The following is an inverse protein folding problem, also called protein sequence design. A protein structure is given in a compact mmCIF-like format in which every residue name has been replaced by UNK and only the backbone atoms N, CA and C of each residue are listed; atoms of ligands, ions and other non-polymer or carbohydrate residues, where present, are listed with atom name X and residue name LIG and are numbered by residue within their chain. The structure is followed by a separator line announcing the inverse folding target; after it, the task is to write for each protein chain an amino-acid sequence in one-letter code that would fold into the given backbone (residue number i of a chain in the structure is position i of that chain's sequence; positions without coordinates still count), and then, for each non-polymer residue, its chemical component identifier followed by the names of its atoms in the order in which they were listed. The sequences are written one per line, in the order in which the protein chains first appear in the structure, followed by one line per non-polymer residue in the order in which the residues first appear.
data_IF_075967144359
#
_entry.id   IF_075967144359
#
_cell.length_a   1.000
_cell.length_b   1.000
_cell.length_c   1.000
_cell.angle_alpha   90.00
_cell.angle_beta   90.00
_cell.angle_gamma   90.00
#
_symmetry.space_group_name_H-M   'P 1'
#
loop_
_entity.id
_entity.type
_entity.pdbx_description
1 polymer ?
#
# COMPACT_ATOMS: atom_id res chain seq x y z
N UNK A 1 -18.45 -12.15 -12.74
CA UNK A 1 -19.11 -12.14 -11.29
C UNK A 1 -17.81 -12.65 -10.33
N UNK A 2 -16.91 -13.53 -11.33
CA UNK A 2 -15.97 -14.12 -10.55
C UNK A 2 -14.44 -13.44 -10.21
N UNK A 3 -14.72 -12.67 -11.40
CA UNK A 3 -13.86 -11.05 -11.45
C UNK A 3 -13.91 -10.23 -10.50
N UNK A 4 -14.93 -10.08 -9.72
CA UNK A 4 -15.76 -9.04 -9.28
C UNK A 4 -14.95 -9.90 -7.70
N UNK A 5 -15.23 -10.76 -7.30
CA UNK A 5 -15.06 -11.90 -6.29
C UNK A 5 -13.33 -11.43 -6.04
N UNK A 6 -12.96 -12.22 -6.95
CA UNK A 6 -11.25 -12.10 -6.99
C UNK A 6 -10.72 -10.42 -6.87
N UNK A 7 -11.40 -9.31 -7.38
CA UNK A 7 -10.72 -7.97 -7.17
C UNK A 7 -10.94 -8.10 -5.80
N UNK A 8 -12.63 -8.04 -4.71
CA UNK A 8 -12.22 -7.63 -3.64
C UNK A 8 -11.45 -8.27 -2.55
N UNK A 9 -10.88 -9.76 -3.36
CA UNK A 9 -10.13 -10.45 -2.17
C UNK A 9 -8.41 -10.19 -2.21
N UNK A 10 -8.51 -10.00 -3.39
CA UNK A 10 -6.81 -9.14 -3.93
C UNK A 10 -6.64 -7.73 -3.28
N UNK A 11 -7.56 -6.82 -3.61
CA UNK A 11 -7.41 -5.31 -2.44
C UNK A 11 -7.58 -5.63 -1.09
N UNK A 12 -8.75 -6.60 -0.39
CA UNK A 12 -8.54 -7.44 0.88
C UNK A 12 -7.49 -7.36 1.87
N UNK A 13 -5.78 -8.01 0.53
CA UNK A 13 -4.99 -8.55 0.74
C UNK A 13 -4.13 -7.72 0.81
N UNK A 14 -4.38 -6.72 0.01
CA UNK A 14 -3.18 -5.27 -0.31
C UNK A 14 -3.70 -4.68 1.06
N UNK A 15 -5.05 -3.87 1.57
CA UNK A 15 -5.57 -3.57 2.52
C UNK A 15 -4.91 -4.15 3.82
N UNK A 16 -4.69 -5.56 4.22
CA UNK A 16 -4.30 -6.58 5.31
C UNK A 16 -2.79 -5.84 5.22
N UNK A 17 -2.01 -6.01 4.51
CA UNK A 17 -1.04 -5.64 4.48
C UNK A 17 -0.46 -4.37 4.29
N UNK A 18 -0.85 -3.38 4.17
CA UNK A 18 -0.72 -2.18 4.11
C UNK A 18 -1.01 -1.46 6.20
N UNK A 19 -2.45 -2.08 6.23
CA UNK A 19 -3.03 -1.87 7.47
C UNK A 19 -1.57 -2.55 8.16
N UNK A 20 -1.55 -3.82 8.66
CA UNK A 20 -0.28 -4.44 9.41
C UNK A 20 1.11 -3.30 9.38
N UNK A 21 1.45 -2.63 7.97
CA UNK A 21 2.56 -1.90 8.54
C UNK A 21 2.13 -0.71 8.89
N UNK A 22 1.34 -0.31 9.24
CA UNK A 22 0.66 1.04 9.74
C UNK A 22 0.64 0.97 11.10
N UNK A 23 0.03 -0.19 11.65
CA UNK A 23 -0.33 -0.36 12.79
C UNK A 23 0.69 -1.08 13.61
N UNK A 24 1.09 -1.95 13.39
CA UNK A 24 1.84 -3.16 13.80
C UNK A 24 3.47 -3.03 13.32
N UNK A 25 3.59 -3.06 11.97
CA UNK A 25 5.28 -2.75 12.07
C UNK A 25 5.87 -1.90 12.43
N UNK A 26 5.10 -0.21 11.90
CA UNK A 26 5.64 1.59 11.63
C UNK A 26 6.26 1.42 13.53
N UNK A 27 4.83 1.29 14.33
CA UNK A 27 4.97 1.00 15.71
C UNK A 27 6.17 0.85 16.75
N UNK A 28 6.34 -0.58 16.04
CA UNK A 28 7.35 -1.22 16.77
C UNK A 28 8.81 -0.98 16.04
N UNK A 29 8.76 -0.58 14.48
CA UNK A 29 9.94 -0.32 14.60
C UNK A 29 10.59 0.73 15.15
N UNK A 30 9.59 2.20 15.17
CA UNK A 30 9.67 3.35 15.78
C UNK A 30 10.58 3.21 17.34
N UNK A 31 10.07 2.08 17.59
CA UNK A 31 10.67 1.50 19.32
C UNK A 31 12.50 1.30 19.32
N UNK A 32 12.94 0.90 18.24
CA UNK A 32 14.38 0.10 17.97
C UNK A 32 15.44 1.86 18.31
N UNK A 33 16.36 1.85 18.07
CA UNK A 33 17.27 2.47 17.48
C UNK A 33 17.19 2.91 16.49
N UNK A 34 18.08 4.05 15.84
CA UNK A 34 18.03 4.28 14.60
C UNK A 34 18.82 3.81 13.62
N UNK A 35 19.57 3.14 13.82
CA UNK A 35 20.84 1.59 13.37
C UNK A 35 19.68 0.35 12.76
N UNK A 36 19.08 0.23 13.94
CA UNK A 36 18.25 -0.84 14.17
C UNK A 36 16.97 -0.52 13.58
N UNK A 37 16.20 0.24 13.61
CA UNK A 37 15.46 1.12 12.70
C UNK A 37 15.76 0.89 11.34
N UNK A 38 17.03 1.64 10.77
CA UNK A 38 16.98 1.49 9.29
C UNK A 38 17.46 0.46 8.86
N UNK A 39 18.13 -0.46 9.70
CA UNK A 39 18.85 -1.60 8.97
C UNK A 39 17.75 -2.94 8.87
N UNK A 40 16.16 -2.92 9.37
CA UNK A 40 15.01 -3.29 9.52
C UNK A 40 14.24 -3.00 7.87
N UNK A 41 14.30 -1.67 8.34
CA UNK A 41 13.57 -0.75 7.17
C UNK A 41 13.58 -1.08 6.02
N UNK A 42 15.00 -1.13 5.40
CA UNK A 42 15.22 -0.95 4.19
C UNK A 42 15.21 -2.49 3.62
N UNK A 43 15.41 -3.54 3.99
CA UNK A 43 15.08 -5.09 3.19
C UNK A 43 13.57 -4.93 3.81
N UNK A 44 12.60 -4.99 4.90
CA UNK A 44 11.39 -4.78 4.48
C UNK A 44 10.65 -4.05 3.31
N UNK A 45 11.31 -2.42 3.52
CA UNK A 45 10.62 -2.13 2.11
C UNK A 45 10.45 -2.87 1.10
N UNK A 46 11.75 -3.07 0.68
CA UNK A 46 11.59 -4.16 -0.75
C UNK A 46 10.92 -4.91 -0.78
N UNK A 47 10.83 -5.72 0.18
CA UNK A 47 9.67 -6.78 0.18
C UNK A 47 8.67 -6.29 0.34
N UNK A 48 8.07 -5.44 1.01
CA UNK A 48 6.61 -4.89 0.84
C UNK A 48 6.03 -4.30 -0.04
N UNK A 49 7.48 -3.64 -1.04
CA UNK A 49 6.97 -3.21 -2.71
C UNK A 49 6.73 -4.12 -3.71
N UNK A 50 7.45 -5.24 -3.26
CA UNK A 50 7.23 -6.67 -4.30
C UNK A 50 6.15 -7.74 -4.16
N UNK A 51 5.74 -7.13 -2.54
CA UNK A 51 4.49 -7.89 -2.42
C UNK A 51 3.28 -7.20 -3.09
N UNK A 52 2.93 -5.55 -2.52
CA UNK A 52 1.82 -4.89 -2.80
C UNK A 52 1.98 -4.75 -4.24
N UNK A 53 2.96 -4.40 -5.21
CA UNK A 53 2.72 -3.59 -6.39
C UNK A 53 2.23 -4.72 -7.31
N UNK A 54 2.41 -5.88 -7.07
CA UNK A 54 1.38 -6.72 -7.86
C UNK A 54 0.23 -6.49 -7.76
N UNK A 55 -0.65 -7.02 -6.52
CA UNK A 55 -1.59 -6.93 -5.91
C UNK A 55 -2.93 -5.62 -6.22
N UNK A 56 -1.77 -4.17 -5.80
CA UNK A 56 -2.47 -3.43 -7.12
C UNK A 56 -2.71 -3.40 -8.20
N UNK A 57 -1.70 -3.81 -9.22
CA UNK A 57 -2.17 -4.08 -10.75
C UNK A 57 -3.18 -5.23 -11.17
N UNK A 58 -2.84 -6.77 -10.36
CA UNK A 58 -3.98 -7.64 -10.17
C UNK A 58 -5.72 -6.89 -9.96
N UNK A 59 -5.33 -5.99 -8.51
CA UNK A 59 -7.11 -5.77 -8.42
C UNK A 59 -7.55 -4.62 -9.27
N UNK A 60 -6.61 -4.13 -9.66
CA UNK A 60 -7.14 -2.91 -10.88
C UNK A 60 -7.71 -3.51 -12.14
N UNK A 61 -6.97 -4.84 -12.43
CA UNK A 61 -7.19 -5.37 -13.88
C UNK A 61 -8.55 -6.32 -13.48
N UNK A 62 -8.82 -7.09 -12.74
CA UNK A 62 -9.74 -7.74 -12.32
C UNK A 62 -11.34 -6.80 -12.27
N UNK A 63 -10.74 -5.62 -11.27
CA UNK A 63 -12.05 -4.53 -10.96
C UNK A 63 -12.18 -3.85 -11.95
N UNK A 64 -11.63 -3.40 -13.38
CA UNK A 64 -12.02 -3.31 -14.42
C UNK A 64 -12.76 -3.98 -15.35
N UNK A 65 -12.25 -5.09 -15.06
CA UNK A 65 -13.02 -6.05 -16.32
C UNK A 65 -14.36 -6.99 -15.69
N UNK A 66 -14.11 -6.58 -14.21
CA UNK A 66 -15.44 -6.80 -13.60
C UNK A 66 -16.97 -5.35 -14.27
N UNK A 67 -16.21 -3.89 -14.02
CA UNK A 67 -16.95 -3.07 -14.17
C UNK A 67 -17.34 -3.30 -15.96
N UNK A 68 -16.48 -3.74 -16.82
CA UNK A 68 -16.54 -3.69 -18.42
C UNK A 68 -18.07 -4.96 -18.36
N UNK A 69 -18.14 -6.01 -17.73
CA UNK A 69 -18.99 -6.90 -17.62
C UNK A 69 -20.42 -6.97 -17.48
N UNK A 70 -20.43 -5.72 -16.16
CA UNK A 70 -21.62 -5.69 -15.46
C UNK A 70 -21.77 -4.38 -15.19
N UNK A 71 -21.79 -3.53 -16.29
CA UNK A 71 -21.66 -1.82 -15.99
C UNK A 71 -21.84 -0.89 -14.69
N UNK A 72 -21.47 -1.71 -13.24
CA UNK A 72 -21.85 -1.52 -12.07
C UNK A 72 -20.34 -0.80 -11.57
N UNK A 73 -20.72 0.69 -12.09
CA UNK A 73 -19.46 1.64 -11.72
C UNK A 73 -18.61 1.61 -10.90
N UNK A 74 -19.19 1.38 -8.93
CA UNK A 74 -18.66 0.55 -8.44
C UNK A 74 -17.24 -0.24 -8.22
N UNK A 75 -17.61 -0.98 -9.30
CA UNK A 75 -16.02 -1.86 -9.47
C UNK A 75 -15.14 -0.82 -10.39
N UNK A 76 -15.50 0.12 -11.34
CA UNK A 76 -14.68 1.14 -11.63
C UNK A 76 -13.99 1.86 -10.29
N UNK A 77 -14.62 2.43 -9.40
CA UNK A 77 -14.55 2.88 -8.50
C UNK A 77 -13.16 2.40 -7.73
N UNK A 78 -13.70 1.22 -7.60
CA UNK A 78 -12.69 0.16 -6.45
C UNK A 78 -11.17 -0.15 -7.55
N UNK A 79 -11.65 -0.31 -8.49
CA UNK A 79 -10.31 -0.50 -9.43
C UNK A 79 -9.27 0.72 -9.60
N UNK A 80 -9.79 1.92 -9.76
CA UNK A 80 -9.08 3.56 -9.78
C UNK A 80 -8.98 3.88 -8.33
N UNK A 81 -9.22 3.49 -7.49
CA UNK A 81 -8.67 3.72 -5.81
C UNK A 81 -7.61 2.72 -5.36
N UNK A 82 -7.63 1.14 -6.13
CA UNK A 82 -6.14 0.88 -5.75
C UNK A 82 -4.99 0.90 -6.24
N UNK A 83 -5.74 1.02 -7.92
CA UNK A 83 -4.28 1.70 -8.71
C UNK A 83 -3.83 3.13 -8.32
N UNK A 84 -4.37 4.01 -7.92
CA UNK A 84 -3.75 5.27 -7.51
C UNK A 84 -3.05 5.17 -6.24
N UNK A 85 -2.98 4.12 -5.78
CA UNK A 85 -1.52 3.82 -4.91
C UNK A 85 -0.13 3.73 -5.63
N UNK A 86 -0.29 3.89 -6.78
CA UNK A 86 1.23 3.65 -7.77
C UNK A 86 1.38 5.36 -7.72
N UNK A 87 0.64 6.72 -8.37
CA UNK A 87 0.89 7.82 -8.24
C UNK A 87 1.30 8.19 -7.03
N UNK A 88 0.62 7.94 -6.30
CA UNK A 88 0.80 8.35 -4.88
C UNK A 88 2.47 7.84 -3.99
N UNK A 89 2.71 6.50 -4.61
CA UNK A 89 4.40 5.73 -4.31
C UNK A 89 5.28 6.72 -4.92
N UNK A 90 4.95 7.07 -5.97
CA UNK A 90 5.78 7.94 -6.81
C UNK A 90 6.25 9.22 -6.74
N UNK A 91 5.33 9.68 -6.27
CA UNK A 91 5.00 11.24 -6.31
C UNK A 91 5.48 11.45 -4.73
N UNK A 92 4.57 10.83 -4.28
CA UNK A 92 4.63 11.36 -2.20
C UNK A 92 5.84 10.39 -1.53
N UNK A 93 5.71 9.22 -1.88
CA UNK A 93 6.39 8.48 -0.94
C UNK A 93 8.03 8.46 -1.42
N UNK A 94 8.22 7.63 -3.13
CA UNK A 94 9.26 7.66 -3.54
C UNK A 94 10.89 8.31 -3.23
N UNK A 95 9.86 9.48 -2.72
CA UNK A 95 11.42 11.22 -2.58
C UNK A 95 12.15 10.20 -1.10
N UNK A 96 11.33 9.98 -0.21
CA UNK A 96 11.52 9.65 1.17
C UNK A 96 11.98 8.13 1.07
N UNK A 97 11.95 7.24 0.15
CA UNK A 97 12.46 5.91 0.21
C UNK A 97 13.67 6.08 -0.54
N UNK A 98 13.98 7.04 -1.36
CA UNK A 98 15.14 6.94 -1.95
C UNK A 98 16.57 7.77 -1.02
N UNK A 99 16.08 8.53 -0.19
CA UNK A 99 16.69 9.38 0.76
C UNK A 99 16.35 8.39 2.10
N UNK A 100 16.06 7.24 2.54
CA UNK A 100 16.33 6.53 3.72
C UNK A 100 17.13 5.49 2.61
N UNK A 101 17.19 4.69 1.26
CA UNK A 101 17.53 3.98 0.58
C UNK A 101 18.81 4.03 0.68
N UNK A 102 19.25 5.29 0.44
CA UNK A 102 21.15 5.78 0.45
C UNK A 102 21.55 6.31 1.89
N UNK A 103 21.17 5.37 2.58
CA UNK A 103 21.85 5.94 4.28
C UNK A 103 22.57 4.54 4.04
N UNK A 104 24.07 4.81 4.93
CA UNK A 104 24.09 3.78 5.51
C UNK A 104 23.69 3.23 6.99
N UNK A 105 23.10 1.78 6.93
CA UNK A 105 22.51 1.52 7.91
C UNK A 105 23.48 1.34 9.55
N UNK A 106 24.66 1.32 9.41
CA UNK A 106 25.52 1.80 10.20
C UNK A 106 26.12 2.68 10.98
N UNK A 107 26.04 3.75 10.30
CA UNK A 107 26.13 5.47 10.60
C UNK A 107 24.66 6.06 10.42
N UNK A 108 23.57 5.79 10.95
CA UNK A 108 22.44 6.49 10.90
C UNK A 108 22.37 8.00 11.08
N UNK A 109 22.01 8.85 9.96
CA UNK A 109 22.39 10.50 10.27
C UNK A 109 21.06 11.04 10.98
N UNK A 110 21.37 12.12 11.44
CA UNK A 110 20.23 12.88 12.21
C UNK A 110 18.65 12.68 11.77
N UNK A 111 18.90 12.71 9.81
CA UNK A 111 17.38 12.49 9.11
C UNK A 111 17.02 11.08 9.51
N UNK A 112 17.45 10.26 9.71
CA UNK A 112 16.74 8.88 9.44
C UNK A 112 15.61 8.78 10.20
N UNK A 113 15.65 9.35 11.59
CA UNK A 113 13.83 8.75 12.45
C UNK A 113 12.93 10.07 11.69
N UNK A 114 13.22 11.11 11.58
CA UNK A 114 11.97 12.09 10.79
C UNK A 114 11.82 11.37 9.46
N UNK A 115 12.85 11.21 8.76
CA UNK A 115 12.00 10.34 7.21
C UNK A 115 11.29 9.03 7.65
N UNK A 116 11.46 8.34 8.64
CA UNK A 116 10.89 7.33 9.15
C UNK A 116 9.53 7.25 9.40
N UNK A 117 9.19 8.72 10.07
CA UNK A 117 8.43 9.58 10.49
C UNK A 117 7.61 9.76 9.89
N UNK A 118 8.38 10.35 9.05
CA UNK A 118 7.11 11.06 7.42
C UNK A 118 7.02 9.83 6.54
N UNK A 119 7.55 8.71 6.53
CA UNK A 119 7.53 7.71 5.73
C UNK A 119 6.16 6.65 5.86
N UNK A 120 6.19 6.39 7.22
CA UNK A 120 4.32 6.00 8.32
C UNK A 120 3.44 6.83 8.09
N UNK A 121 3.77 7.87 7.79
CA UNK A 121 2.52 9.19 7.83
C UNK A 121 2.14 8.86 6.02
N UNK A 122 2.96 8.79 5.15
CA UNK A 122 2.82 8.69 3.67
C UNK A 122 1.93 7.36 3.52
N UNK A 123 2.56 6.14 4.36
CA UNK A 123 2.14 4.74 3.69
C UNK A 123 0.62 4.89 4.66
N UNK A 124 0.40 5.34 5.60
CA UNK A 124 -1.13 5.66 6.15
C UNK A 124 -1.91 5.89 4.55
N UNK A 125 -1.84 7.00 3.93
CA UNK A 125 -2.35 6.58 3.06
C UNK A 125 -2.65 5.75 2.00
N UNK A 126 -1.83 4.93 1.90
CA UNK A 126 -2.13 3.55 1.05
C UNK A 126 -3.04 2.81 1.65
N UNK A 127 -3.22 2.49 3.40
CA UNK A 127 -4.12 2.15 3.91
C UNK A 127 -5.61 2.47 3.54
N UNK A 128 -5.39 4.30 3.73
CA UNK A 128 -7.01 4.87 3.32
C UNK A 128 -7.20 3.72 1.92
N UNK A 129 -6.73 4.09 0.76
CA UNK A 129 -6.54 4.14 -0.39
C UNK A 129 -7.18 2.18 -1.09
N UNK A 130 -6.50 1.47 -0.25
CA UNK A 130 -6.99 -0.02 -0.04
C UNK A 130 -8.26 -0.34 0.53
N UNK A 131 -8.36 -0.07 1.47
CA UNK A 131 -9.91 0.10 2.37
C UNK A 131 -11.00 0.75 1.74
N UNK A 132 -10.62 1.66 1.07
CA UNK A 132 -11.82 2.34 0.05
C UNK A 132 -12.03 1.61 -0.43
N UNK A 133 -10.75 0.86 -1.97
CA UNK A 133 -11.24 0.22 -2.78
C UNK A 133 -11.67 -1.02 -2.40
N UNK A 134 -11.51 -1.92 -1.28
CA UNK A 134 -12.33 -2.89 -0.80
C UNK A 134 -13.41 -2.71 -0.35
N UNK A 135 -13.84 -1.66 0.47
CA UNK A 135 -15.18 -1.70 0.43
C UNK A 135 -15.71 -1.03 -0.74
N UNK A 136 -15.09 -0.41 -1.79
CA UNK A 136 -15.94 -0.23 -3.19
C UNK A 136 -16.08 -1.71 -3.96
N UNK A 137 -15.59 -2.42 -3.94
CA UNK A 137 -15.47 -3.85 -4.30
C UNK A 137 -16.98 -4.91 -3.83
N UNK A 138 -16.79 -4.29 -2.15
CA UNK A 138 -17.58 -5.26 -1.40
C UNK A 138 -18.98 -4.33 -1.78
N UNK A 139 -19.20 -2.87 -1.99
CA UNK A 139 -20.54 -2.44 -2.34
C UNK A 139 -21.00 -3.12 -3.63
N UNK A 140 -19.97 -3.13 -4.76
CA UNK A 140 -19.98 -3.56 -6.13
C UNK A 140 -20.88 -5.08 -6.05
N UNK A 141 -20.08 -5.87 -5.32
CA UNK A 141 -20.22 -7.46 -5.15
C UNK A 141 -22.23 -7.54 -4.59
N UNK A 142 -22.38 -6.41 -3.98
CA UNK A 142 -23.99 -6.50 -2.92
C UNK A 142 -25.02 -5.99 -3.71
N UNK A 143 -24.24 -5.63 -5.03
CA UNK A 143 -24.97 -4.60 -6.08
C UNK A 143 -25.40 -5.05 -7.66
N UNK A 144 -24.45 -6.23 -7.39
CA UNK A 144 -24.57 -6.82 -8.65
C UNK A 144 -25.91 -8.47 -8.35
#
# INVERSE_FOLDING_TARGET
MLEGQLALIVAALFTGAALYVSLAEQPSRLMLDDKALLTEWQPSYKRGFIMQAPLAATGFLLGFLAWWETDIGAYLLGALLIVANWPWTMLGIMPTNSALMAMDPTEPGPDTRPLILKWGSLHAVRSALGALATLAFLWATLSD
#
